data_IF_497908416115
#
_entry.id   IF_497908416115
#
_cell.length_a   1.000
_cell.length_b   1.000
_cell.length_c   1.000
_cell.angle_alpha   90.00
_cell.angle_beta   90.00
_cell.angle_gamma   90.00
#
_symmetry.space_group_name_H-M   'P 1'
#
loop_
_entity.id
_entity.type
_entity.pdbx_description
1 polymer ?
#
# COMPACT_ATOMS: atom_id res chain seq x y z
N UNK A 1 5.59 -18.81 -2.65
CA UNK A 1 4.01 -18.43 -2.64
C UNK A 1 3.69 -17.97 -1.14
N UNK A 2 2.61 -17.30 -1.06
CA UNK A 2 2.09 -17.14 0.32
C UNK A 2 0.96 -18.30 0.43
N UNK A 3 1.21 -18.65 1.86
CA UNK A 3 0.35 -19.53 2.09
C UNK A 3 -1.42 -18.96 2.08
N UNK A 4 -1.92 -20.70 1.78
CA UNK A 4 -3.13 -21.02 1.28
C UNK A 4 -4.56 -20.42 1.61
N UNK A 5 -4.26 -20.44 2.89
CA UNK A 5 -5.51 -20.02 3.90
C UNK A 5 -5.50 -18.47 4.27
N UNK A 6 -3.75 -17.82 4.05
CA UNK A 6 -3.57 -16.43 4.22
C UNK A 6 -4.76 -15.77 2.38
N UNK A 7 -4.33 -16.25 1.41
CA UNK A 7 -4.56 -16.07 0.18
C UNK A 7 -6.37 -16.22 -0.11
N UNK A 8 -6.55 -17.16 0.50
CA UNK A 8 -8.32 -16.95 0.73
C UNK A 8 -9.17 -16.07 1.62
N UNK A 9 -7.92 -15.68 2.43
CA UNK A 9 -8.40 -14.68 4.01
C UNK A 9 -8.79 -13.05 2.88
N UNK A 10 -7.26 -13.20 2.52
CA UNK A 10 -7.01 -12.03 1.51
C UNK A 10 -8.00 -11.62 0.44
N UNK A 11 -8.34 -12.84 -0.32
CA UNK A 11 -9.67 -12.80 -1.47
C UNK A 11 -10.59 -12.82 -0.81
N UNK A 12 -11.05 -12.93 0.45
CA UNK A 12 -12.99 -12.90 1.31
C UNK A 12 -12.39 -11.52 1.69
N UNK A 13 -11.72 -10.73 1.88
CA UNK A 13 -10.98 -9.32 2.41
C UNK A 13 -12.10 -8.09 1.25
N UNK A 14 -12.73 -7.37 1.94
CA UNK A 14 -12.85 -6.17 0.84
C UNK A 14 -11.66 -5.27 0.68
N UNK A 15 -12.06 -5.01 -0.86
CA UNK A 15 -10.52 -4.06 -1.22
C UNK A 15 -10.56 -4.42 -2.81
N UNK A 16 -9.82 -3.89 -3.35
CA UNK A 16 -9.80 -3.83 -4.75
C UNK A 16 -8.57 -4.46 -5.78
N UNK A 17 -7.50 -4.97 -4.84
CA UNK A 17 -6.30 -5.71 -5.50
C UNK A 17 -6.88 -6.99 -6.19
N UNK A 18 -6.53 -7.37 -7.25
CA UNK A 18 -6.94 -8.79 -7.68
C UNK A 18 -5.52 -9.69 -7.25
N UNK A 19 -6.16 -10.74 -7.68
CA UNK A 19 -5.26 -11.94 -7.31
C UNK A 19 -3.86 -11.87 -7.36
N UNK A 20 -3.73 -11.49 -8.87
CA UNK A 20 -2.34 -12.07 -9.72
C UNK A 20 -1.31 -10.57 -8.95
N UNK A 21 -1.99 -9.71 -8.52
CA UNK A 21 -1.24 -8.53 -8.45
C UNK A 21 -0.96 -8.57 -6.45
N UNK A 22 -1.88 -9.12 -5.80
CA UNK A 22 -1.73 -9.29 -4.40
C UNK A 22 -0.50 -10.50 -4.49
N UNK A 23 -0.42 -11.32 -5.45
CA UNK A 23 0.62 -12.27 -5.59
C UNK A 23 2.40 -11.82 -5.66
N UNK A 24 2.30 -10.82 -7.18
CA UNK A 24 3.01 -10.41 -7.35
C UNK A 24 3.42 -9.48 -6.23
N UNK A 25 2.81 -8.36 -5.08
CA UNK A 25 3.09 -7.84 -3.76
C UNK A 25 3.69 -8.29 -3.56
N UNK A 26 3.18 -9.52 -2.63
CA UNK A 26 3.89 -10.45 -1.90
C UNK A 26 5.35 -11.12 -2.32
N UNK A 27 5.70 -11.24 -3.61
CA UNK A 27 6.94 -11.70 -3.96
C UNK A 27 7.86 -10.17 -4.12
N UNK A 28 7.29 -9.03 -4.36
CA UNK A 28 8.16 -8.01 -4.30
C UNK A 28 8.47 -7.80 -2.83
N UNK A 29 7.87 -7.58 -1.87
CA UNK A 29 8.24 -7.44 -0.68
C UNK A 29 8.87 -8.48 0.36
N UNK A 30 8.54 -9.80 -0.12
CA UNK A 30 9.72 -10.90 0.03
C UNK A 30 11.20 -10.69 -0.29
N UNK A 31 10.98 -10.54 -1.37
CA UNK A 31 12.87 -9.91 -2.37
C UNK A 31 13.26 -8.75 -1.30
N UNK A 32 12.40 -7.82 -1.07
CA UNK A 32 12.84 -6.64 -0.27
C UNK A 32 13.61 -6.61 0.78
N UNK A 33 12.47 -7.36 1.46
CA UNK A 33 13.18 -7.90 3.07
C UNK A 33 14.25 -8.77 3.01
N UNK A 34 14.53 -9.60 1.91
CA UNK A 34 15.58 -10.73 2.41
C UNK A 34 17.13 -9.60 1.82
N UNK A 35 17.00 -8.84 0.70
CA UNK A 35 17.93 -7.93 0.61
C UNK A 35 18.30 -6.75 1.94
N UNK A 36 17.24 -6.05 2.46
CA UNK A 36 16.97 -5.44 3.77
C UNK A 36 16.51 -5.85 4.62
N UNK A 37 17.18 -6.79 5.17
CA UNK A 37 16.43 -7.29 6.48
C UNK A 37 16.97 -6.36 7.70
N UNK A 38 15.48 -6.57 8.27
CA UNK A 38 15.36 -5.43 9.48
C UNK A 38 14.62 -3.94 9.27
N UNK A 39 14.72 -3.81 7.65
CA UNK A 39 13.93 -2.58 7.42
C UNK A 39 12.24 -2.64 7.10
N UNK A 40 11.27 -2.01 7.55
CA UNK A 40 10.37 -2.10 7.62
C UNK A 40 9.16 -2.13 6.21
N UNK A 41 8.37 -2.35 6.46
CA UNK A 41 7.75 -2.55 4.98
C UNK A 41 6.23 -1.32 5.45
N UNK A 42 6.41 -0.28 4.71
CA UNK A 42 5.43 0.76 4.60
C UNK A 42 4.10 0.49 3.83
N UNK A 43 2.38 0.51 4.12
CA UNK A 43 1.83 0.58 3.41
C UNK A 43 1.11 1.71 3.49
N UNK A 44 0.80 2.86 2.71
CA UNK A 44 -0.11 3.65 2.46
C UNK A 44 -1.63 3.20 1.91
N UNK A 45 -2.58 3.66 2.51
CA UNK A 45 -4.25 3.45 1.67
C UNK A 45 -4.48 1.77 2.56
N UNK A 46 -4.86 0.93 3.50
CA UNK A 46 -4.80 -0.23 4.12
C UNK A 46 -6.29 -0.82 3.95
N UNK A 47 -7.61 0.34 3.69
CA UNK A 47 -8.87 0.02 3.47
C UNK A 47 -8.97 -0.93 4.54
N UNK A 48 -9.59 -1.90 4.05
CA UNK A 48 -10.17 -3.20 4.48
C UNK A 48 -9.19 -4.61 5.11
N UNK A 49 -8.14 -3.94 4.61
CA UNK A 49 -6.75 -4.76 4.77
C UNK A 49 -6.48 -6.03 3.73
N UNK A 50 -7.17 -5.95 2.45
CA UNK A 50 -6.87 -6.94 1.75
C UNK A 50 -5.63 -6.97 1.16
N UNK A 51 -5.03 -5.91 0.54
CA UNK A 51 -3.46 -5.67 0.43
C UNK A 51 -2.21 -6.49 1.49
N UNK A 52 -2.97 -5.61 2.86
CA UNK A 52 -2.41 -5.75 4.07
C UNK A 52 -1.86 -7.36 4.06
N UNK A 53 -2.73 -7.89 3.86
CA UNK A 53 -2.43 -9.73 3.99
C UNK A 53 -1.83 -9.96 3.24
N UNK A 54 -1.23 -9.74 2.08
CA UNK A 54 -0.03 -9.98 1.41
C UNK A 54 1.23 -9.84 1.62
N UNK A 55 1.27 -8.56 2.60
CA UNK A 55 2.11 -7.21 2.95
C UNK A 55 2.30 -8.21 4.21
N UNK A 56 1.69 -8.63 5.01
CA UNK A 56 1.70 -9.52 6.41
C UNK A 56 2.30 -10.60 6.40
N UNK A 57 1.93 -11.64 5.18
CA UNK A 57 1.92 -12.97 5.08
C UNK A 57 4.06 -12.73 4.09
N UNK A 58 4.20 -11.82 3.87
CA UNK A 58 5.70 -11.51 3.23
C UNK A 58 6.11 -11.23 4.71
N UNK A 59 6.07 -10.06 5.53
CA UNK A 59 6.52 -9.61 6.87
C UNK A 59 6.70 -10.80 7.71
N UNK A 60 6.10 -11.87 7.91
CA UNK A 60 5.93 -13.35 8.77
C UNK A 60 7.12 -14.18 8.17
N UNK A 61 6.96 -14.59 7.04
CA UNK A 61 8.01 -15.03 6.15
C UNK A 61 9.49 -14.49 6.20
N UNK A 62 9.59 -13.40 6.32
CA UNK A 62 10.95 -12.82 6.31
C UNK A 62 11.13 -11.84 7.67
N UNK A 63 10.70 -12.40 8.79
CA UNK A 63 10.99 -11.67 10.10
C UNK A 63 10.61 -10.11 9.96
N UNK A 64 9.94 -9.44 9.01
CA UNK A 64 9.84 -7.91 9.06
C UNK A 64 8.24 -7.63 9.94
N UNK A 65 8.25 -6.34 9.81
CA UNK A 65 7.08 -5.73 10.20
C UNK A 65 6.52 -4.93 8.91
N UNK A 66 5.01 -5.24 8.99
CA UNK A 66 4.32 -3.97 8.11
C UNK A 66 3.55 -2.44 9.30
N UNK A 67 4.02 -1.56 8.78
CA UNK A 67 3.22 -0.01 9.46
C UNK A 67 2.14 0.00 8.16
N UNK A 68 0.79 -0.47 8.61
CA UNK A 68 -0.54 0.12 7.43
C UNK A 68 -1.05 1.14 7.80
N UNK A 69 -0.72 2.04 7.14
CA UNK A 69 -1.11 3.32 7.19
C UNK A 69 -2.58 4.10 6.69
N UNK A 70 -3.34 4.59 7.27
CA UNK A 70 -4.81 4.54 6.77
C UNK A 70 -4.88 5.97 8.16
N UNK A 71 -5.97 6.72 7.74
CA UNK A 71 -6.67 7.39 8.70
C UNK A 71 -8.26 7.02 8.53
N UNK A 72 -8.79 5.76 7.82
CA UNK A 72 -10.15 5.27 8.01
C UNK A 72 -11.35 5.72 7.61
N UNK A 73 -11.32 6.55 7.04
CA UNK A 73 -12.35 8.03 6.72
C UNK A 73 -12.83 7.49 4.97
N UNK A 74 -11.78 6.95 4.31
CA UNK A 74 -12.15 6.24 2.85
C UNK A 74 -11.13 7.84 2.09
N UNK A 75 -10.78 7.87 0.80
CA UNK A 75 -10.98 8.99 -0.03
C UNK A 75 -12.37 9.09 -0.65
N UNK A 76 -11.88 10.28 -1.50
CA UNK A 76 -13.31 11.04 -1.83
C UNK A 76 -13.92 10.18 -3.18
N UNK A 77 -13.21 8.89 -3.92
CA UNK A 77 -14.25 7.76 -4.29
C UNK A 77 -14.96 6.58 -3.52
N UNK A 78 -14.65 7.09 -2.44
CA UNK A 78 -15.63 6.07 -1.62
C UNK A 78 -16.98 7.05 -0.19
N UNK A 79 -16.79 8.20 -0.78
CA UNK A 79 -17.67 8.76 -0.30
C UNK A 79 -19.34 8.49 -0.78
N UNK A 80 -20.52 9.50 -0.06
CA UNK A 80 -21.79 8.72 -0.29
C UNK A 80 -21.99 9.37 -1.80
N UNK A 81 -22.32 8.59 -2.88
CA UNK A 81 -22.84 9.25 -4.42
C UNK A 81 -21.31 9.30 -5.20
N UNK A 82 -20.46 8.37 -4.42
CA UNK A 82 -19.75 8.11 -5.34
C UNK A 82 -19.52 6.44 -5.92
N UNK A 83 -18.47 5.81 -6.95
CA UNK A 83 -18.49 4.33 -7.59
C UNK A 83 -18.78 3.45 -6.17
N UNK A 84 -17.07 3.90 -5.53
CA UNK A 84 -16.57 2.82 -4.75
C UNK A 84 -17.31 2.91 -3.05
N UNK A 85 -18.61 3.49 -2.71
CA UNK A 85 -19.38 3.67 -1.66
C UNK A 85 -19.26 2.29 -1.24
N UNK A 86 -19.24 2.33 0.09
CA UNK A 86 -19.74 0.87 0.65
C UNK A 86 -21.09 1.45 1.88
N UNK A 87 -21.96 1.27 1.92
CA UNK A 87 -22.83 1.64 3.03
C UNK A 87 -22.69 1.09 4.25
N UNK A 88 -21.99 -0.75 4.27
CA UNK A 88 -22.11 -1.12 5.52
C UNK A 88 -20.66 -1.05 6.26
N UNK A 89 -19.51 0.00 5.75
CA UNK A 89 -18.88 0.51 6.49
C UNK A 89 -19.06 1.84 7.29
N UNK A 90 -20.15 2.52 7.13
CA UNK A 90 -20.29 3.49 7.94
C UNK A 90 -20.63 3.35 9.13
N UNK A 91 -19.99 4.28 9.81
CA UNK A 91 -19.97 4.47 11.34
C UNK A 91 -21.47 5.10 11.73
N UNK A 92 -22.33 4.34 11.85
CA UNK A 92 -23.69 4.78 12.78
C UNK A 92 -23.55 6.30 13.10
N UNK A 93 -22.71 6.18 14.07
CA UNK A 93 -23.32 7.18 15.21
C UNK A 93 -22.48 8.33 14.95
N UNK A 94 -21.28 8.30 13.72
CA UNK A 94 -21.18 9.88 13.15
C UNK A 94 -21.30 9.81 11.87
N UNK A 95 -22.28 8.53 10.87
CA UNK A 95 -22.69 8.90 9.61
C UNK A 95 -21.23 9.02 8.64
N UNK A 96 -20.54 8.21 9.37
CA UNK A 96 -18.59 8.28 7.89
C UNK A 96 -18.28 7.29 8.01
N UNK A 97 -17.92 6.91 6.75
CA UNK A 97 -16.84 5.76 6.65
C UNK A 97 -15.98 5.25 7.60
N UNK A 98 -15.67 4.27 7.85
CA UNK A 98 -14.91 3.71 9.03
C UNK A 98 -14.10 2.24 8.72
N UNK A 99 -13.63 2.37 8.29
CA UNK A 99 -12.67 1.08 7.24
C UNK A 99 -12.25 0.45 8.71
N UNK A 100 -11.44 0.98 9.96
CA UNK A 100 -10.91 0.50 11.02
C UNK A 100 -11.08 -0.69 11.45
N UNK A 101 -12.28 -0.85 11.80
CA UNK A 101 -13.03 -2.03 12.18
C UNK A 101 -12.75 -3.34 11.83
N UNK A 102 -13.01 -3.18 10.25
CA UNK A 102 -12.88 -4.03 8.93
C UNK A 102 -11.20 -4.41 9.32
N UNK A 103 -10.34 -3.73 9.21
CA UNK A 103 -8.92 -4.10 9.06
C UNK A 103 -8.49 -4.87 10.21
N UNK A 104 -8.86 -4.37 11.77
CA UNK A 104 -8.50 -5.20 13.02
C UNK A 104 -9.33 -6.79 12.69
N UNK A 105 -10.59 -6.48 12.22
CA UNK A 105 -11.07 -8.11 12.48
C UNK A 105 -10.65 -8.81 11.54
N UNK A 106 -9.61 -8.42 10.43
CA UNK A 106 -9.08 -9.01 8.68
C UNK A 106 -7.52 -9.12 9.58
N UNK A 107 -7.06 -8.47 10.39
CA UNK A 107 -5.98 -9.11 11.11
C UNK A 107 -6.01 -9.70 12.38
N UNK A 108 -7.25 -9.97 12.76
CA UNK A 108 -7.37 -10.86 14.28
C UNK A 108 -7.74 -12.22 13.41
N UNK A 109 -8.40 -12.08 12.10
CA UNK A 109 -8.85 -13.59 11.24
C UNK A 109 -7.68 -13.84 10.81
N UNK A 110 -6.80 -13.40 10.45
CA UNK A 110 -5.79 -13.76 9.26
C UNK A 110 -4.36 -13.87 10.50
N UNK A 111 -4.53 -13.16 11.90
CA UNK A 111 -3.38 -13.82 13.21
C UNK A 111 -2.49 -12.91 12.43
N UNK A 112 -2.44 -11.80 12.11
CA UNK A 112 -1.38 -10.97 11.08
C UNK A 112 -0.65 -10.27 12.43
N UNK A 113 -1.90 -10.01 13.37
CA UNK A 113 -1.16 -8.75 14.79
C UNK A 113 0.02 -8.79 15.34
N UNK A 114 0.90 -9.97 14.80
CA UNK A 114 1.51 -10.35 15.11
C UNK A 114 3.34 -8.97 14.23
N UNK A 115 2.48 -8.94 13.49
CA UNK A 115 3.32 -8.31 12.31
C UNK A 115 3.20 -7.12 11.36
N UNK A 116 2.23 -7.14 11.79
CA UNK A 116 1.34 -6.18 10.71
C UNK A 116 0.86 -4.93 11.99
N UNK A 117 1.32 -3.43 11.79
CA UNK A 117 0.89 -2.92 13.00
C UNK A 117 0.40 -1.45 12.11
N UNK A 118 -1.11 -1.09 12.54
CA UNK A 118 -1.96 -0.27 11.92
C UNK A 118 -1.44 0.96 12.97
N UNK A 119 -1.91 2.13 11.73
CA UNK A 119 -1.13 3.34 12.34
C UNK A 119 -2.06 4.02 11.56
N UNK A 120 -3.38 4.92 12.85
CA UNK A 120 -4.11 5.61 12.56
C UNK A 120 -3.61 6.98 11.97
N UNK A 121 -3.71 7.98 10.74
CA UNK A 121 -3.40 8.98 11.01
C UNK A 121 -3.87 9.20 9.04
N UNK A 122 -3.49 10.32 8.68
CA UNK A 122 -3.24 10.95 7.72
C UNK A 122 -1.78 10.87 7.18
N UNK A 123 -1.25 10.10 6.35
CA UNK A 123 -0.10 9.76 5.39
C UNK A 123 0.99 11.08 5.85
N UNK A 124 0.75 11.83 5.38
CA UNK A 124 1.76 13.26 5.24
C UNK A 124 1.81 13.33 6.70
N UNK A 125 0.79 13.31 7.45
CA UNK A 125 1.26 13.54 9.28
C UNK A 125 2.56 12.53 9.63
N UNK A 126 2.00 11.16 9.46
CA UNK A 126 2.84 10.17 10.16
C UNK A 126 3.94 10.06 9.47
N UNK A 127 4.32 10.76 8.16
CA UNK A 127 5.52 10.74 7.34
C UNK A 127 6.57 11.86 8.14
N UNK A 128 5.70 12.87 8.50
CA UNK A 128 6.79 13.89 9.00
C UNK A 128 7.32 13.72 10.36
N UNK A 129 7.21 12.98 11.23
CA UNK A 129 7.65 12.32 12.16
C UNK A 129 8.00 10.61 11.98
N UNK A 130 8.37 9.99 10.84
CA UNK A 130 9.02 8.84 10.56
C UNK A 130 10.42 9.29 9.99
N UNK A 131 11.29 8.44 10.88
CA UNK A 131 12.93 8.96 10.62
C UNK A 131 13.26 7.48 9.89
N UNK A 132 12.46 6.21 9.73
CA UNK A 132 13.48 5.12 9.73
C UNK A 132 13.75 4.97 8.17
N UNK A 133 14.74 4.31 7.56
CA UNK A 133 14.46 3.74 5.99
C UNK A 133 13.70 2.76 5.94
N UNK A 134 13.07 2.53 4.35
CA UNK A 134 11.49 1.37 4.39
C UNK A 134 12.57 0.59 3.51
N UNK A 135 12.73 -1.05 3.70
CA UNK A 135 12.93 -1.89 2.78
C UNK A 135 11.71 -1.35 1.47
N UNK A 136 10.54 -1.67 2.01
CA UNK A 136 8.96 -1.82 0.69
C UNK A 136 8.68 -0.46 0.98
N UNK A 137 7.69 0.61 0.06
CA UNK A 137 6.67 1.46 -0.05
C UNK A 137 5.88 0.75 -0.83
N UNK A 138 4.46 0.46 -0.13
CA UNK A 138 3.36 0.17 -1.07
C UNK A 138 2.65 1.37 -0.54
N UNK A 139 2.11 2.29 -1.75
CA UNK A 139 1.00 3.56 -2.15
C UNK A 139 0.17 3.22 -2.85
N UNK A 140 -1.46 2.75 -2.02
CA UNK A 140 -2.09 2.71 -2.66
C UNK A 140 -3.29 3.40 -1.94
N UNK A 141 -2.78 4.37 -2.01
CA UNK A 141 -4.05 6.04 -0.93
C UNK A 141 -4.94 6.38 -2.25
N UNK A 142 -5.46 7.79 -1.68
CA UNK A 142 -6.25 8.36 -2.67
C UNK A 142 -6.09 8.43 -3.47
N UNK A 143 -6.89 8.56 -5.03
CA UNK A 143 -6.41 8.54 -6.73
C UNK A 143 -6.34 10.49 -6.92
N UNK A 144 -6.68 10.96 -5.66
CA UNK A 144 -6.44 12.37 -6.27
C UNK A 144 -5.35 13.13 -6.80
N UNK A 145 -4.98 13.94 -7.48
CA UNK A 145 -3.47 14.60 -7.92
C UNK A 145 -2.90 14.99 -6.05
N UNK A 146 -3.69 15.81 -5.50
CA UNK A 146 -2.81 16.30 -4.59
C UNK A 146 -2.47 14.97 -3.27
N UNK A 147 -2.96 14.19 -2.88
CA UNK A 147 -3.06 13.17 -1.70
C UNK A 147 -2.17 12.51 -2.68
N UNK A 148 -2.14 12.16 -3.68
CA UNK A 148 -0.55 11.10 -4.48
C UNK A 148 0.38 11.90 -4.48
N UNK A 149 0.62 12.71 -4.76
CA UNK A 149 1.59 13.96 -5.09
C UNK A 149 2.21 13.66 -3.97
N UNK A 150 1.63 14.23 -2.89
CA UNK A 150 1.60 14.07 -1.19
C UNK A 150 2.51 13.29 -0.59
N UNK A 151 1.98 11.69 -0.84
CA UNK A 151 2.19 10.73 -0.81
C UNK A 151 3.72 9.91 -1.17
N UNK A 152 3.56 10.57 -2.48
CA UNK A 152 4.97 10.73 -3.42
C UNK A 152 6.91 11.57 -2.48
N UNK A 153 5.95 12.54 -2.09
CA UNK A 153 6.98 13.30 -1.73
C UNK A 153 7.40 13.33 -0.16
N UNK A 154 6.27 12.37 0.51
CA UNK A 154 6.08 12.36 1.95
C UNK A 154 7.51 10.76 1.92
N UNK A 155 6.78 9.65 1.56
CA UNK A 155 7.27 8.22 1.69
C UNK A 155 8.10 8.11 0.77
N UNK A 156 8.70 8.53 -0.53
CA UNK A 156 9.53 8.00 -1.63
C UNK A 156 11.01 8.33 -0.79
N UNK A 157 11.30 9.18 -0.55
CA UNK A 157 13.12 9.59 0.04
C UNK A 157 13.08 8.50 1.21
N UNK A 158 11.97 7.99 1.71
CA UNK A 158 12.75 7.18 2.73
C UNK A 158 12.27 5.70 2.36
N UNK A 159 12.61 5.57 1.16
CA UNK A 159 13.08 3.84 0.86
C UNK A 159 14.82 3.97 0.55
N UNK A 160 15.09 2.73 1.38
CA UNK A 160 16.75 2.89 1.10
C UNK A 160 16.82 2.45 -0.27
N UNK A 161 18.16 2.24 -0.58
CA UNK A 161 19.23 1.88 -1.57
C UNK A 161 18.96 0.54 -1.70
N UNK A 162 18.52 0.01 -3.12
CA UNK A 162 18.05 -1.46 -3.21
C UNK A 162 16.82 -1.30 -2.78
N UNK A 163 15.99 -0.66 -1.97
CA UNK A 163 14.81 -1.00 -1.29
C UNK A 163 13.80 -0.56 -2.57
N UNK A 164 12.77 -0.99 -2.65
CA UNK A 164 11.51 -0.94 -3.59
C UNK A 164 10.25 -0.17 -3.07
N UNK A 165 9.59 0.57 -3.53
CA UNK A 165 8.40 1.35 -4.41
C UNK A 165 7.52 0.30 -5.45
N UNK A 166 6.59 -0.09 -4.55
CA UNK A 166 4.96 -0.67 -5.42
C UNK A 166 4.48 0.29 -5.12
N UNK A 167 3.66 0.21 -6.46
CA UNK A 167 2.63 1.57 -6.71
C UNK A 167 1.07 0.93 -7.24
N UNK A 168 -0.16 0.82 -7.01
CA UNK A 168 -1.11 0.29 -7.27
C UNK A 168 -2.15 1.35 -8.28
N UNK A 169 -2.76 1.01 -8.86
CA UNK A 169 -3.43 1.99 -9.86
C UNK A 169 -2.69 2.80 -10.81
N UNK A 170 -1.45 1.92 -11.43
CA UNK A 170 -0.84 2.58 -12.68
C UNK A 170 -1.70 2.37 -14.00
N UNK A 171 -2.15 3.07 -14.21
CA UNK A 171 -2.71 2.67 -15.70
C UNK A 171 -2.09 3.94 -16.47
N UNK A 172 -1.26 3.33 -17.86
CA UNK A 172 -0.72 4.42 -18.43
C UNK A 172 -2.22 5.09 -19.92
N UNK A 173 -3.34 4.59 -20.11
CA UNK A 173 -4.10 4.92 -20.94
C UNK A 173 -5.16 6.07 -20.22
N UNK A 174 -5.66 6.88 -20.14
CA UNK A 174 -6.70 7.72 -19.11
C UNK A 174 -8.20 6.77 -19.29
N UNK A 175 -8.29 5.91 -20.40
CA UNK A 175 -9.55 5.20 -20.48
C UNK A 175 -9.40 4.08 -19.44
N UNK A 176 -8.59 3.36 -19.17
CA UNK A 176 -8.47 2.15 -18.14
C UNK A 176 -8.68 2.60 -17.03
N UNK A 177 -8.03 3.84 -16.85
CA UNK A 177 -8.45 4.39 -15.00
C UNK A 177 -7.67 5.76 -14.63
N UNK A 178 -8.06 6.04 -13.55
CA UNK A 178 -7.26 7.54 -12.74
C UNK A 178 -5.86 7.70 -12.70
N UNK A 179 -5.22 9.08 -13.50
CA UNK A 179 -4.09 8.80 -14.04
C UNK A 179 -3.18 9.63 -13.02
N UNK A 180 -3.66 9.77 -11.51
CA UNK A 180 -2.91 10.74 -10.64
C UNK A 180 -1.10 9.38 -10.08
N UNK A 181 -1.83 8.24 -9.60
CA UNK A 181 -0.28 7.22 -9.53
C UNK A 181 0.69 7.27 -10.93
N UNK A 182 -0.26 6.83 -12.00
CA UNK A 182 0.91 7.42 -13.00
C UNK A 182 1.88 8.29 -13.46
N UNK A 183 0.93 9.61 -13.22
CA UNK A 183 1.54 11.08 -13.31
C UNK A 183 2.79 10.99 -12.29
N UNK A 184 2.27 11.18 -11.03
CA UNK A 184 2.89 11.61 -9.65
C UNK A 184 3.67 11.11 -8.90
N UNK A 185 3.41 9.54 -9.14
CA UNK A 185 4.04 8.19 -8.80
C UNK A 185 5.12 7.75 -9.58
N UNK A 186 4.85 7.32 -10.51
CA UNK A 186 5.48 5.97 -11.22
C UNK A 186 6.48 6.93 -12.30
N UNK A 187 5.84 7.79 -13.06
CA UNK A 187 6.62 8.71 -14.28
C UNK A 187 7.30 9.64 -13.30
N UNK A 188 6.95 10.23 -12.25
CA UNK A 188 7.93 11.03 -10.99
C UNK A 188 8.77 10.71 -10.59
N UNK A 189 8.88 8.94 -10.41
CA UNK A 189 10.23 8.04 -9.90
C UNK A 189 11.18 7.63 -11.59
N UNK A 190 10.50 7.24 -11.74
CA UNK A 190 11.52 6.67 -13.65
C UNK A 190 11.92 8.25 -14.25
N UNK A 191 11.53 9.59 -13.88
CA UNK A 191 12.60 10.28 -14.92
C UNK A 191 13.32 11.01 -13.60
N UNK A 192 13.09 10.65 -12.35
CA UNK A 192 13.93 10.69 -11.30
C UNK A 192 15.35 10.29 -11.45
N UNK A 193 15.77 9.31 -12.15
CA UNK A 193 16.58 8.22 -12.38
C UNK A 193 17.43 7.55 -10.97
N UNK A 194 16.19 7.42 -10.31
CA UNK A 194 16.62 7.14 -8.56
C UNK A 194 16.03 5.77 -8.90
N UNK A 195 14.57 5.09 -9.44
CA UNK A 195 14.51 3.92 -9.93
C UNK A 195 14.46 3.33 -11.07
N UNK A 196 14.63 1.87 -10.66
CA UNK A 196 14.15 1.22 -12.35
C UNK A 196 13.02 0.35 -12.23
N UNK A 197 12.17 0.47 -12.76
CA UNK A 197 10.89 -0.69 -13.36
C UNK A 197 11.64 -1.99 -12.88
N UNK A 198 10.97 -2.92 -11.88
CA UNK A 198 11.48 -4.60 -12.22
C UNK A 198 10.49 -5.40 -12.47
N UNK A 199 9.02 -5.03 -12.01
CA UNK A 199 7.73 -5.53 -12.69
C UNK A 199 6.50 -5.15 -12.86
N UNK A 200 6.14 -5.85 -13.63
CA UNK A 200 4.32 -4.62 -14.12
C UNK A 200 3.36 -6.00 -14.05
N UNK A 201 2.27 -6.09 -13.37
CA UNK A 201 1.22 -6.61 -13.31
C UNK A 201 -0.15 -6.22 -13.37
N UNK A 202 -0.68 -6.42 -13.81
CA UNK A 202 -2.40 -5.51 -14.12
C UNK A 202 -1.73 -3.91 -13.63
N UNK A 203 -2.47 -3.51 -13.29
CA UNK A 203 -2.27 -1.85 -12.65
C UNK A 203 -1.28 -1.47 -11.61
N UNK A 204 -0.54 -2.87 -11.04
CA UNK A 204 0.61 -2.75 -10.25
C UNK A 204 2.22 -2.29 -10.67
N UNK A 205 2.98 -1.34 -10.13
CA UNK A 205 4.41 -1.20 -10.93
C UNK A 205 5.05 -1.65 -9.76
N UNK A 206 5.75 -2.11 -9.67
CA UNK A 206 7.27 -2.70 -9.42
C UNK A 206 8.50 -2.05 -9.08
N UNK A 207 9.30 -0.89 -8.34
CA UNK A 207 10.31 -0.37 -8.78
C UNK A 207 11.45 -0.39 -7.97
N UNK A 208 12.30 -0.78 -8.20
CA UNK A 208 13.61 -0.68 -7.16
C UNK A 208 14.41 0.61 -7.64
N UNK A 209 14.30 1.18 -6.16
CA UNK A 209 15.71 2.48 -6.07
C UNK A 209 17.06 1.80 -6.12
N UNK A 210 18.02 2.26 -7.51
CA UNK A 210 19.22 2.23 -7.65
C UNK A 210 20.03 3.23 -7.95
N UNK A 211 19.34 4.14 -6.84
CA UNK A 211 19.95 5.64 -6.86
C UNK A 211 19.76 6.31 -5.89
N UNK A 212 20.61 6.93 -4.69
CA UNK A 212 19.84 8.04 -3.81
C UNK A 212 20.61 9.33 -4.18
N UNK A 213 19.68 10.42 -4.83
CA UNK A 213 20.13 11.43 -4.97
C UNK A 213 21.23 12.30 -4.01
N UNK A 214 22.31 12.64 -4.19
CA UNK A 214 23.18 13.53 -3.86
C UNK A 214 22.56 14.71 -2.68
#
# INVERSE_FOLDING_TARGET
MIDKLLRAEALATKGFMPEEEGDALYLAACAACKELPQLPIVEIGTYCGRSTVWLGAAARKCHAKVFAIDHHFGSEENQNGWEWFDESLLDIATNKLNTLPSLLETLRRTRLCDVVIPVVGESKVVSSQWSAKLAFCFIDGGHGDEPTRSDYLSWVPKIALNGVLAIHDVFADPKDGGQAPYKYIYKAALDSGEFAEVSATGSLRILRRIKIAG
#
